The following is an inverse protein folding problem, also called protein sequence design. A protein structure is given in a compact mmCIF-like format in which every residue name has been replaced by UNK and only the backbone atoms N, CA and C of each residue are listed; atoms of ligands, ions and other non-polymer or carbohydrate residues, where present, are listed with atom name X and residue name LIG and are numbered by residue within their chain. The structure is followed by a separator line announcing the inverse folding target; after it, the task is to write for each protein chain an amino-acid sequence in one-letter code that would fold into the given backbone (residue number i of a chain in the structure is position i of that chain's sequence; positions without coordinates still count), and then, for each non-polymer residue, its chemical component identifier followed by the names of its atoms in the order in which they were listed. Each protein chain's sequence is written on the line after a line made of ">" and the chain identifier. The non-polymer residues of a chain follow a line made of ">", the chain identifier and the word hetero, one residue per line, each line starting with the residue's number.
data_IF_495108620407
#
_entry.id   IF_495108620407
#
_cell.length_a   1.000
_cell.length_b   1.000
_cell.length_c   1.000
_cell.angle_alpha   90.00
_cell.angle_beta   90.00
_cell.angle_gamma   90.00
#
_symmetry.space_group_name_H-M   'P 1'
#
loop_
_entity.id
_entity.type
_entity.pdbx_description
1 polymer ?
#
# COMPACT_ATOMS: atom_id res chain seq x y z
N UNK A 1 10.66 22.66 8.79
CA UNK A 1 10.34 22.20 7.75
C UNK A 1 9.96 23.51 6.54
N UNK A 2 8.87 23.86 6.46
CA UNK A 2 8.64 25.08 5.51
C UNK A 2 9.21 26.10 5.49
N UNK A 3 9.75 26.52 7.17
CA UNK A 3 10.26 28.07 7.64
C UNK A 3 11.91 27.97 6.88
N UNK A 4 12.64 26.74 6.48
CA UNK A 4 13.68 26.56 5.90
C UNK A 4 14.50 27.82 5.18
N UNK A 5 14.96 28.58 4.54
CA UNK A 5 15.13 29.61 3.57
C UNK A 5 15.13 29.54 2.37
N UNK A 6 15.37 28.30 2.03
CA UNK A 6 14.74 27.73 0.48
C UNK A 6 13.36 28.39 0.33
N UNK A 7 12.55 27.41 1.01
CA UNK A 7 11.09 27.39 0.78
C UNK A 7 10.58 29.40 0.93
N UNK A 8 10.87 30.01 1.62
CA UNK A 8 10.77 31.51 1.59
C UNK A 8 10.93 32.30 0.82
N UNK A 9 12.10 31.67 0.11
CA UNK A 9 12.70 32.62 -0.81
C UNK A 9 12.26 32.20 -2.59
N UNK A 10 12.09 30.99 -2.50
CA UNK A 10 11.42 30.06 -3.65
C UNK A 10 10.18 29.96 -3.39
N UNK A 11 9.07 31.11 -2.55
CA UNK A 11 7.63 30.75 -2.56
C UNK A 11 7.27 30.66 -3.90
N UNK A 12 7.16 31.85 -4.93
CA UNK A 12 6.65 31.72 -6.37
C UNK A 12 7.05 30.84 -6.57
N UNK A 13 7.79 30.13 -6.71
CA UNK A 13 8.41 28.77 -7.91
C UNK A 13 8.01 27.63 -6.98
N UNK A 14 7.51 27.17 -5.71
CA UNK A 14 6.91 26.54 -5.28
C UNK A 14 5.06 26.69 -5.33
N UNK A 15 4.76 27.58 -5.23
CA UNK A 15 3.52 27.68 -5.12
C UNK A 15 2.47 27.03 -6.03
N UNK A 16 3.00 26.95 -7.25
CA UNK A 16 2.26 25.61 -8.40
C UNK A 16 2.76 24.39 -8.07
N UNK A 17 3.52 23.94 -7.43
CA UNK A 17 3.50 22.84 -7.30
C UNK A 17 2.72 22.32 -5.73
N UNK A 18 2.60 23.15 -5.10
CA UNK A 18 1.74 23.07 -3.58
C UNK A 18 0.26 23.10 -4.03
N UNK A 19 0.10 24.19 -4.83
CA UNK A 19 -1.39 23.99 -5.80
C UNK A 19 -1.69 22.86 -6.03
N UNK A 20 -1.03 22.28 -7.17
CA UNK A 20 -0.98 21.05 -7.74
C UNK A 20 -1.40 19.70 -6.52
N UNK A 21 -0.74 19.81 -5.96
CA UNK A 21 -0.83 18.40 -5.00
C UNK A 21 -2.29 18.96 -3.85
N UNK A 22 -2.48 19.87 -3.77
CA UNK A 22 -3.77 20.40 -3.10
C UNK A 22 -5.12 19.95 -3.59
N UNK A 23 -5.01 20.64 -5.06
CA UNK A 23 -5.99 19.85 -6.30
C UNK A 23 -6.24 18.59 -5.79
N UNK A 24 -4.67 18.08 -6.22
CA UNK A 24 -4.97 16.97 -6.90
C UNK A 24 -5.40 15.93 -5.80
N UNK A 25 -4.64 16.06 -4.83
CA UNK A 25 -4.61 14.88 -3.59
C UNK A 25 -5.29 15.25 -2.19
N UNK A 26 -4.97 16.32 -1.72
CA UNK A 26 -5.18 16.92 0.16
C UNK A 26 -6.23 17.34 0.15
N UNK A 27 -6.95 18.64 -0.98
CA UNK A 27 -8.07 19.41 -0.80
C UNK A 27 -7.68 20.73 -0.57
N UNK A 28 -7.82 21.99 -0.98
CA UNK A 28 -7.44 23.71 -0.93
C UNK A 28 -8.31 23.71 0.34
N UNK A 29 -7.85 24.60 1.29
CA UNK A 29 -8.38 25.11 2.37
C UNK A 29 -9.38 26.01 1.55
N UNK A 30 -10.89 26.20 2.31
CA UNK A 30 -12.14 26.97 1.54
C UNK A 30 -12.38 27.75 3.39
N UNK A 31 -12.92 29.11 2.68
CA UNK A 31 -13.66 29.70 4.22
C UNK A 31 -14.02 28.65 5.64
N UNK A 32 -14.40 29.26 6.44
CA UNK A 32 -14.69 28.30 7.50
C UNK A 32 -13.64 26.87 8.07
N UNK A 33 -12.63 27.13 7.59
CA UNK A 33 -11.36 25.61 7.58
C UNK A 33 -11.62 24.44 7.20
N UNK A 34 -13.07 24.36 6.02
CA UNK A 34 -13.21 22.88 5.33
C UNK A 34 -11.95 22.93 4.29
N UNK A 35 -12.09 21.91 3.58
CA UNK A 35 -11.33 21.89 2.47
C UNK A 35 -12.18 21.09 1.66
N UNK A 36 -12.10 21.55 0.07
CA UNK A 36 -12.20 21.27 -1.39
C UNK A 36 -11.82 19.70 -1.71
N UNK A 37 -12.88 19.24 -1.81
CA UNK A 37 -12.84 17.75 -2.70
C UNK A 37 -11.49 17.38 -3.59
N UNK A 38 -10.64 17.08 -3.30
CA UNK A 38 -9.42 17.60 -4.33
C UNK A 38 -9.97 15.87 -5.75
N UNK A 39 -9.53 15.58 -6.56
CA UNK A 39 -9.52 14.95 -8.06
C UNK A 39 -9.20 13.46 -7.54
N UNK A 40 -8.45 13.14 -6.39
CA UNK A 40 -8.40 11.64 -5.91
C UNK A 40 -8.26 12.36 -4.36
N UNK A 41 -9.31 12.19 -3.49
CA UNK A 41 -9.58 12.28 -2.14
C UNK A 41 -8.72 11.13 -1.66
N UNK A 42 -8.31 11.78 -0.46
CA UNK A 42 -7.35 11.09 0.92
C UNK A 42 -8.22 9.62 1.33
N UNK A 43 -9.26 9.02 1.21
CA UNK A 43 -9.90 8.20 1.39
C UNK A 43 -9.60 6.86 0.32
N UNK A 44 -9.58 7.52 -1.09
CA UNK A 44 -8.62 6.26 -2.03
C UNK A 44 -7.21 6.04 -1.91
N UNK A 45 -6.46 6.70 -1.87
CA UNK A 45 -5.10 6.68 -1.93
C UNK A 45 -4.78 6.31 -0.42
N UNK A 46 -5.02 6.50 0.65
CA UNK A 46 -4.50 6.35 1.75
C UNK A 46 -4.39 4.93 2.80
N UNK A 47 -3.69 3.99 3.31
CA UNK A 47 -3.69 2.82 3.40
C UNK A 47 -3.73 2.38 4.62
N UNK A 48 -4.37 3.67 5.28
CA UNK A 48 -4.26 3.61 6.98
C UNK A 48 -5.62 2.69 7.56
N UNK A 49 -6.40 2.60 6.75
CA UNK A 49 -7.67 1.52 7.16
C UNK A 49 -7.15 0.20 6.78
N UNK A 50 -6.57 0.22 5.92
CA UNK A 50 -6.19 -1.12 5.20
C UNK A 50 -4.91 -1.52 6.17
N UNK A 51 -3.90 -1.00 6.69
CA UNK A 51 -2.89 -1.25 7.49
C UNK A 51 -3.33 -1.09 8.95
N UNK A 52 -4.10 -0.72 9.35
CA UNK A 52 -5.13 -0.99 10.52
C UNK A 52 -5.64 -2.23 11.09
N UNK A 53 -6.51 -2.97 9.49
CA UNK A 53 -7.06 -4.08 9.14
C UNK A 53 -6.09 -5.03 8.79
N UNK A 54 -4.69 -4.69 9.28
CA UNK A 54 -4.14 -5.74 8.71
C UNK A 54 -3.54 -6.34 7.22
N UNK A 55 -4.11 -5.38 6.25
CA UNK A 55 -4.70 -6.13 4.60
C UNK A 55 -3.30 -5.87 4.41
N UNK A 56 -2.75 -6.69 3.24
CA UNK A 56 -1.60 -5.99 2.18
C UNK A 56 -2.00 -4.83 1.61
N UNK A 57 -0.54 -3.95 0.86
CA UNK A 57 -0.77 -2.89 1.22
C UNK A 57 -0.98 -2.18 -0.37
N UNK A 58 -0.93 -3.21 -1.49
CA UNK A 58 -0.36 -2.93 -2.64
C UNK A 58 -0.82 -3.71 -3.82
N UNK A 59 -1.24 -5.01 -3.69
CA UNK A 59 -1.64 -5.98 -4.58
C UNK A 59 -0.56 -7.37 -4.22
N UNK A 60 0.25 -7.31 -3.80
CA UNK A 60 1.41 -7.80 -3.33
C UNK A 60 0.72 -9.51 -3.37
N UNK A 61 -0.08 -10.22 -2.68
CA UNK A 61 -1.11 -11.15 -2.80
C UNK A 61 -1.13 -11.71 -4.73
N UNK A 62 -1.50 -10.72 -5.17
CA UNK A 62 -1.97 -10.91 -6.71
C UNK A 62 -0.39 -11.28 -7.49
N UNK A 63 0.33 -10.11 -7.07
CA UNK A 63 1.59 -10.16 -7.80
C UNK A 63 2.17 -11.57 -7.56
N UNK A 64 1.92 -11.77 -5.80
CA UNK A 64 2.73 -13.56 -6.28
C UNK A 64 1.50 -14.75 -6.70
N UNK A 65 0.48 -14.10 -6.59
CA UNK A 65 0.04 -15.43 -7.56
C UNK A 65 0.19 -15.52 -8.78
N UNK A 66 0.40 -14.38 -9.70
CA UNK A 66 0.91 -14.40 -11.05
C UNK A 66 2.33 -14.83 -11.13
N UNK A 67 2.98 -14.33 -10.29
CA UNK A 67 4.44 -14.67 -10.11
C UNK A 67 4.61 -16.14 -10.12
N UNK A 68 3.64 -16.89 -9.23
CA UNK A 68 3.50 -18.50 -9.09
C UNK A 68 2.89 -19.15 -10.24
N UNK A 69 1.89 -18.48 -10.60
CA UNK A 69 1.00 -19.04 -11.96
C UNK A 69 2.02 -19.21 -12.90
N UNK A 70 2.82 -18.06 -13.23
CA UNK A 70 3.65 -18.20 -14.14
C UNK A 70 5.14 -18.99 -14.21
N UNK A 71 5.58 -18.55 -13.32
CA UNK A 71 6.27 -20.23 -13.36
C UNK A 71 5.70 -21.56 -13.63
N UNK A 72 4.52 -21.66 -13.09
CA UNK A 72 3.89 -23.28 -12.83
C UNK A 72 3.50 -23.68 -14.35
N UNK A 73 2.89 -22.47 -14.69
CA UNK A 73 2.68 -22.26 -16.80
C UNK A 73 3.86 -23.12 -17.14
N UNK A 74 5.48 -21.95 -17.23
CA UNK A 74 6.46 -22.34 -17.94
C UNK A 74 6.35 -22.31 -19.55
N UNK A 75 5.76 -21.26 -19.56
CA UNK A 75 5.23 -20.83 -21.06
C UNK A 75 5.07 -19.71 -21.18
N UNK A 76 5.11 -18.92 -22.50
CA UNK A 76 4.98 -17.19 -22.48
C UNK A 76 3.80 -16.88 -23.50
N UNK A 77 3.69 -18.02 -24.76
CA UNK A 77 3.02 -18.16 -25.58
C UNK A 77 2.10 -19.50 -25.99
N UNK A 78 0.81 -19.33 -24.98
CA UNK A 78 0.27 -20.91 -24.84
C UNK A 78 -0.96 -20.82 -25.54
N UNK A 79 -1.50 -21.77 -26.47
CA UNK A 79 -2.78 -22.10 -27.06
C UNK A 79 -3.96 -21.80 -25.95
N UNK A 80 -4.66 -21.54 -26.04
CA UNK A 80 -6.05 -20.76 -25.19
C UNK A 80 -6.62 -22.24 -24.15
N UNK A 81 -6.77 -23.32 -25.02
CA UNK A 81 -7.20 -24.32 -24.39
C UNK A 81 -6.09 -25.17 -23.43
N UNK A 82 -5.25 -24.78 -23.96
CA UNK A 82 -3.51 -25.30 -23.25
C UNK A 82 -3.36 -24.62 -22.07
N UNK A 83 -3.46 -23.19 -22.15
CA UNK A 83 -3.41 -22.27 -21.22
C UNK A 83 -4.74 -22.23 -19.74
N UNK A 84 -6.21 -23.02 -20.65
CA UNK A 84 -7.27 -23.41 -19.41
C UNK A 84 -7.36 -24.64 -18.84
N UNK A 85 -6.64 -25.78 -19.50
CA UNK A 85 -6.40 -26.86 -18.94
C UNK A 85 -5.06 -26.62 -17.76
N UNK A 86 -4.03 -25.17 -17.70
CA UNK A 86 -3.21 -25.32 -16.95
C UNK A 86 -3.62 -24.16 -15.23
N UNK A 87 -4.61 -23.87 -16.30
CA UNK A 87 -5.53 -23.06 -14.99
C UNK A 87 -6.08 -23.87 -13.87
N UNK A 88 -6.67 -25.12 -14.34
CA UNK A 88 -7.44 -25.85 -13.62
C UNK A 88 -6.40 -26.68 -12.87
N UNK A 89 -5.24 -27.14 -13.32
CA UNK A 89 -4.56 -27.67 -12.61
C UNK A 89 -3.49 -26.62 -11.81
N UNK A 90 -3.80 -25.97 -11.69
CA UNK A 90 -3.18 -24.54 -10.63
C UNK A 90 -4.13 -24.44 -9.67
N UNK A 91 -5.46 -24.33 -10.08
CA UNK A 91 -6.44 -24.01 -9.00
C UNK A 91 -6.72 -25.65 -8.20
N UNK A 92 -6.66 -26.98 -9.04
CA UNK A 92 -6.40 -28.23 -8.14
C UNK A 92 -4.82 -27.79 -7.13
N UNK A 93 -4.27 -27.51 -7.43
CA UNK A 93 -2.42 -27.39 -7.31
C UNK A 93 -3.28 -26.03 -5.82
N UNK A 94 -3.33 -25.10 -5.50
CA UNK A 94 -4.00 -24.42 -4.90
C UNK A 94 -4.36 -24.58 -3.67
N UNK A 95 -6.08 -25.60 -3.91
CA UNK A 95 -6.66 -26.58 -3.36
C UNK A 95 -6.09 -27.12 -2.20
N UNK A 96 -5.56 -28.35 -2.74
CA UNK A 96 -4.58 -28.98 -2.21
C UNK A 96 -3.97 -28.49 -1.23
N UNK A 97 -2.80 -27.26 -1.43
CA UNK A 97 -2.26 -26.83 -0.40
C UNK A 97 -2.40 -25.68 0.55
N UNK A 98 -4.10 -25.30 0.30
CA UNK A 98 -4.79 -24.65 0.96
C UNK A 98 -5.18 -26.16 2.08
N UNK A 99 -5.96 -26.81 1.72
CA UNK A 99 -6.35 -28.08 2.73
C UNK A 99 -5.09 -28.08 3.36
N UNK A 100 -4.18 -28.28 3.10
CA UNK A 100 -2.91 -28.84 4.10
C UNK A 100 -2.36 -27.90 5.27
N UNK A 101 -2.67 -26.44 4.48
CA UNK A 101 -2.78 -24.85 5.83
C UNK A 101 -3.56 -25.09 6.27
N UNK A 102 -5.07 -25.82 6.27
CA UNK A 102 -6.20 -25.86 7.04
C UNK A 102 -6.15 -26.92 8.03
N UNK A 103 -5.10 -28.12 7.61
CA UNK A 103 -4.63 -29.17 8.25
C UNK A 103 -3.47 -29.23 9.23
N UNK A 104 -3.21 -27.59 9.77
CA UNK A 104 -2.61 -27.41 10.17
C UNK A 104 -0.80 -27.44 10.34
N UNK A 105 -0.54 -27.41 8.46
CA UNK A 105 0.80 -27.98 8.26
C UNK A 105 1.39 -26.42 8.19
N UNK A 106 2.68 -26.13 8.49
CA UNK A 106 3.48 -25.14 8.28
C UNK A 106 4.05 -24.23 7.36
N UNK A 107 3.63 -23.19 6.76
CA UNK A 107 3.91 -22.83 5.31
C UNK A 107 5.26 -22.33 5.91
N UNK A 108 6.01 -21.85 4.63
CA UNK A 108 7.48 -20.69 4.67
C UNK A 108 6.51 -19.11 5.45
N UNK A 109 6.70 -18.45 6.24
CA UNK A 109 6.58 -17.06 6.88
C UNK A 109 7.37 -16.25 5.97
N UNK A 110 6.35 -14.86 5.66
CA UNK A 110 6.94 -13.81 5.38
C UNK A 110 8.30 -13.82 5.83
N UNK A 111 8.94 -13.09 5.08
CA UNK A 111 10.22 -12.68 5.78
C UNK A 111 10.42 -11.75 7.12
N UNK A 112 10.94 -12.03 8.12
CA UNK A 112 11.25 -11.31 9.36
C UNK A 112 10.97 -9.76 9.30
N UNK A 113 11.95 -9.52 8.34
CA UNK A 113 12.06 -8.03 8.27
C UNK A 113 10.91 -7.07 7.94
N UNK A 114 9.70 -8.00 7.01
CA UNK A 114 8.69 -7.16 6.61
C UNK A 114 7.86 -7.56 7.68
N UNK A 115 7.62 -8.79 8.29
CA UNK A 115 7.02 -9.21 9.82
C UNK A 115 6.92 -8.18 10.70
N UNK A 116 8.28 -7.57 11.07
CA UNK A 116 8.70 -6.43 12.24
C UNK A 116 8.58 -5.27 11.53
N UNK A 117 8.55 -4.62 10.11
CA UNK A 117 7.88 -3.81 9.42
C UNK A 117 6.42 -3.57 9.96
N UNK A 118 5.63 -4.39 9.10
CA UNK A 118 4.17 -4.08 9.83
C UNK A 118 3.61 -4.07 10.93
N UNK A 119 4.62 -5.03 12.12
CA UNK A 119 4.23 -4.71 13.00
C UNK A 119 4.25 -3.02 13.52
N UNK A 120 5.64 -2.52 13.15
CA UNK A 120 5.66 -1.37 13.72
C UNK A 120 4.32 -0.15 13.54
N UNK A 121 4.27 -0.27 11.89
CA UNK A 121 3.64 0.13 11.23
C UNK A 121 2.05 -0.12 11.90
N UNK A 122 1.51 -1.13 12.11
CA UNK A 122 -0.11 -1.17 12.52
C UNK A 122 0.06 -0.76 13.77
N UNK A 123 1.13 -0.46 14.94
CA UNK A 123 1.10 -0.15 15.58
C UNK A 123 1.05 1.40 16.11
N UNK A 124 1.56 2.43 14.86
CA UNK A 124 1.52 3.58 15.01
C UNK A 124 -0.04 4.14 14.38
N UNK A 125 0.10 3.28 13.53
CA UNK A 125 -1.34 3.19 12.75
C UNK A 125 -2.15 3.28 14.10
N UNK A 126 -2.85 2.45 15.33
CA UNK A 126 -3.46 2.10 15.74
C UNK A 126 -3.38 3.33 17.21
N UNK A 127 -2.18 3.86 17.08
CA UNK A 127 -2.26 5.14 18.11
C UNK A 127 -2.43 6.29 17.77
N UNK A 128 -3.08 6.45 15.94
CA UNK A 128 -3.21 7.76 15.65
C UNK A 128 -3.99 8.61 16.57
N UNK A 129 -3.56 9.87 17.22
CA UNK A 129 -4.42 10.91 17.55
C UNK A 129 -3.88 11.99 16.33
N UNK A 130 -5.40 12.54 15.73
CA UNK A 130 -6.10 13.54 15.11
C UNK A 130 -5.26 15.22 15.68
N UNK A 131 -4.98 14.84 17.20
CA UNK A 131 -4.43 16.61 17.56
C UNK A 131 -2.84 16.45 17.37
N UNK A 132 -2.29 15.01 16.91
CA UNK A 132 -0.99 15.29 16.99
C UNK A 132 -0.76 14.85 15.30
N UNK A 133 -1.19 14.85 14.53
CA UNK A 133 -1.14 14.70 13.34
C UNK A 133 0.43 14.88 12.93
N UNK A 134 1.00 15.80 13.15
CA UNK A 134 2.60 16.27 13.19
C UNK A 134 3.67 14.77 13.11
N UNK A 135 3.79 14.87 14.47
CA UNK A 135 4.38 13.53 15.33
C UNK A 135 4.01 12.15 14.84
N UNK A 136 2.88 11.72 14.09
CA UNK A 136 2.48 10.48 13.68
C UNK A 136 3.23 10.52 12.45
N UNK A 137 2.97 11.45 11.39
CA UNK A 137 3.53 11.28 9.71
C UNK A 137 4.95 11.40 10.05
N UNK A 138 5.88 12.31 11.10
CA UNK A 138 7.02 11.79 11.32
C UNK A 138 7.78 10.58 11.76
N UNK A 139 7.01 9.50 12.80
CA UNK A 139 6.99 8.51 13.04
C UNK A 139 6.96 7.55 12.48
N UNK A 140 5.73 7.81 11.18
CA UNK A 140 5.90 7.13 9.93
C UNK A 140 6.79 7.27 8.84
N UNK A 141 7.01 8.49 8.51
CA UNK A 141 8.74 8.65 7.83
C UNK A 141 9.89 7.98 7.88
N UNK A 142 9.91 7.73 9.77
CA UNK A 142 10.93 6.75 10.30
C UNK A 142 11.08 5.19 9.52
N UNK A 143 9.80 4.78 9.29
CA UNK A 143 9.82 3.30 8.61
C UNK A 143 9.66 3.04 7.23
N UNK A 144 9.18 4.11 6.23
CA UNK A 144 8.99 4.38 5.07
C UNK A 144 10.48 4.92 4.27
N UNK A 145 11.44 5.63 5.18
CA UNK A 145 12.76 5.77 4.55
C UNK A 145 13.19 4.22 4.32
N UNK A 146 13.43 3.99 3.55
CA UNK A 146 14.49 2.49 3.32
C UNK A 146 15.69 2.78 2.36
#
# INVERSE_FOLDING_TARGET
>A
MLEHEFFVSHGNILQPLIEYFEDTYIGRVIVGNRRRTPIFPISLWNVHDATFSGCDRTTNGVEGWHHSFSRFVSGNHMPIFKFLTKLKEYEDYSRFQTSQVLAGTRISQKRLKYKALNERLTRLVRGYDPNNIIDYLIHISYNIAI
#
